data_IF_448521685132
#
_entry.id   IF_448521685132
#
_cell.length_a   1.000
_cell.length_b   1.000
_cell.length_c   1.000
_cell.angle_alpha   90.00
_cell.angle_beta   90.00
_cell.angle_gamma   90.00
#
_symmetry.space_group_name_H-M   'P 1'
#
loop_
_entity.id
_entity.type
_entity.pdbx_description
1 polymer ?
#
# COMPACT_ATOMS: atom_id res chain seq x y z
N UNK A 1 -51.01 -16.32 0.89
CA UNK A 1 -50.33 -17.57 -0.46
C UNK A 1 -49.48 -18.19 -0.23
N UNK A 2 -49.64 -19.55 0.08
CA UNK A 2 -48.83 -20.60 0.14
C UNK A 2 -47.83 -20.62 -2.15
N UNK A 3 -46.73 -20.74 -1.87
CA UNK A 3 -45.88 -21.18 -3.12
C UNK A 3 -44.93 -21.93 -2.60
N UNK A 4 -45.14 -23.04 -3.44
CA UNK A 4 -44.38 -24.51 -3.26
C UNK A 4 -42.97 -24.89 -4.02
N UNK A 5 -41.99 -25.82 -3.61
CA UNK A 5 -41.49 -26.52 -3.77
C UNK A 5 -40.35 -26.36 -5.21
N UNK A 6 -39.46 -26.35 -5.19
CA UNK A 6 -38.49 -26.84 -6.06
C UNK A 6 -36.51 -27.70 -5.03
N UNK A 7 -37.41 -28.96 -5.39
CA UNK A 7 -35.97 -29.93 -4.87
C UNK A 7 -34.80 -30.15 -6.11
N UNK A 8 -34.15 -30.10 -6.07
CA UNK A 8 -32.96 -30.61 -7.41
C UNK A 8 -31.60 -30.93 -6.47
N UNK A 9 -31.61 -32.39 -5.87
CA UNK A 9 -30.52 -33.10 -6.07
C UNK A 9 -29.19 -33.96 -7.14
N UNK A 10 -28.47 -32.93 -7.35
CA UNK A 10 -27.60 -34.00 -8.16
C UNK A 10 -26.58 -34.30 -7.53
N UNK A 11 -26.10 -35.17 -7.34
CA UNK A 11 -24.72 -36.11 -6.87
C UNK A 11 -23.66 -36.93 -7.92
N UNK A 12 -22.13 -36.28 -8.25
CA UNK A 12 -21.82 -37.15 -9.38
C UNK A 12 -20.08 -37.54 -8.77
N UNK A 13 -20.39 -38.66 -8.26
CA UNK A 13 -19.56 -39.54 -7.75
C UNK A 13 -19.06 -40.46 -9.13
N UNK A 14 -17.63 -40.14 -9.64
CA UNK A 14 -17.78 -41.08 -10.26
C UNK A 14 -15.89 -41.68 -9.92
N UNK A 15 -15.69 -42.64 -9.26
CA UNK A 15 -14.83 -43.51 -8.94
C UNK A 15 -14.31 -43.85 -10.39
N UNK A 16 -13.06 -44.29 -10.71
CA UNK A 16 -12.59 -45.19 -11.34
C UNK A 16 -11.21 -46.03 -11.23
N UNK A 17 -11.21 -47.33 -10.46
CA UNK A 17 -10.07 -48.14 -10.18
C UNK A 17 -9.89 -49.11 -11.52
N UNK A 18 -8.54 -49.02 -11.91
CA UNK A 18 -7.99 -50.04 -12.64
C UNK A 18 -6.37 -50.38 -12.37
N UNK A 19 -6.16 -51.11 -11.46
CA UNK A 19 -5.37 -52.52 -11.66
C UNK A 19 -3.77 -52.66 -11.59
N UNK A 20 -3.11 -53.40 -10.74
CA UNK A 20 -1.85 -53.70 -10.46
C UNK A 20 -1.25 -54.76 -10.99
N UNK A 21 -0.38 -54.65 -12.08
CA UNK A 21 1.01 -55.59 -12.07
C UNK A 21 2.05 -54.80 -13.12
N UNK A 22 3.90 -55.69 -12.95
CA UNK A 22 3.91 -56.40 -11.97
C UNK A 22 5.49 -55.99 -12.09
N UNK A 23 5.99 -56.47 -11.18
CA UNK A 23 7.14 -56.80 -10.20
C UNK A 23 8.69 -56.80 -11.11
N UNK A 24 9.37 -56.10 -11.45
CA UNK A 24 10.64 -55.97 -12.09
C UNK A 24 11.52 -55.84 -11.06
N UNK A 25 12.56 -56.44 -10.68
CA UNK A 25 14.15 -56.45 -10.03
C UNK A 25 14.78 -55.17 -10.36
N UNK A 26 15.18 -54.93 -9.49
CA UNK A 26 16.21 -53.41 -9.55
C UNK A 26 17.59 -53.37 -10.40
N UNK A 27 17.81 -52.87 -11.45
CA UNK A 27 19.38 -52.00 -11.52
C UNK A 27 19.65 -51.51 -10.30
N UNK A 28 20.87 -51.87 -10.30
CA UNK A 28 21.98 -51.42 -9.33
C UNK A 28 22.01 -49.80 -8.57
N UNK A 29 22.54 -49.73 -7.60
CA UNK A 29 22.11 -48.22 -7.14
C UNK A 29 23.30 -47.50 -7.74
N UNK A 30 22.87 -46.33 -8.87
CA UNK A 30 23.87 -45.10 -9.24
C UNK A 30 24.49 -44.61 -7.79
N UNK A 31 25.60 -44.17 -7.97
CA UNK A 31 25.82 -43.21 -6.76
C UNK A 31 25.69 -42.08 -6.69
N UNK A 32 25.33 -41.31 -5.43
CA UNK A 32 24.66 -40.39 -5.50
C UNK A 32 25.66 -39.16 -5.86
N UNK A 33 24.79 -38.48 -7.35
CA UNK A 33 25.19 -37.32 -7.88
C UNK A 33 25.32 -36.09 -7.08
N UNK A 34 26.61 -35.61 -6.13
CA UNK A 34 26.61 -34.30 -5.33
C UNK A 34 25.18 -33.48 -6.06
N UNK A 35 25.00 -32.70 -5.25
CA UNK A 35 23.94 -31.63 -5.33
C UNK A 35 24.43 -30.58 -5.93
N UNK A 36 24.02 -30.36 -7.27
CA UNK A 36 24.43 -29.29 -8.06
C UNK A 36 24.17 -27.79 -7.22
N UNK A 37 25.00 -27.21 -6.81
CA UNK A 37 24.99 -26.10 -6.26
C UNK A 37 24.18 -25.05 -6.80
N UNK A 38 23.09 -24.59 -6.04
CA UNK A 38 21.99 -24.05 -6.78
C UNK A 38 22.99 -22.50 -6.62
N UNK A 39 22.32 -21.95 -7.79
CA UNK A 39 22.64 -20.03 -8.13
C UNK A 39 22.04 -20.04 -6.88
N UNK A 40 22.82 -18.73 -6.00
CA UNK A 40 22.82 -18.17 -4.87
C UNK A 40 21.51 -16.82 -5.28
N UNK A 41 20.30 -17.53 -5.04
CA UNK A 41 19.45 -16.18 -5.11
C UNK A 41 19.58 -15.06 -4.32
N UNK A 42 19.60 -13.95 -5.49
CA UNK A 42 19.74 -12.71 -5.24
C UNK A 42 19.01 -12.10 -4.09
N UNK A 43 19.85 -12.08 -2.92
CA UNK A 43 19.63 -11.38 -1.61
C UNK A 43 18.93 -10.15 -1.99
N UNK A 44 17.45 -9.60 -1.95
CA UNK A 44 16.36 -8.60 -1.90
C UNK A 44 17.43 -7.69 -1.38
N UNK A 45 17.73 -6.63 -2.27
CA UNK A 45 18.62 -5.70 -1.44
C UNK A 45 17.25 -4.34 -0.17
N UNK A 46 17.83 -4.44 0.66
CA UNK A 46 16.28 -3.87 1.70
C UNK A 46 16.50 -2.55 0.80
N UNK A 47 15.22 -2.00 0.98
CA UNK A 47 15.29 -0.78 0.36
C UNK A 47 15.74 0.15 1.62
N UNK A 48 16.04 1.66 1.16
CA UNK A 48 16.76 2.48 2.21
C UNK A 48 15.32 2.68 3.38
N UNK A 49 15.91 2.59 4.57
CA UNK A 49 15.18 2.71 5.25
C UNK A 49 14.97 4.11 5.53
N UNK A 50 13.19 4.39 5.35
CA UNK A 50 12.50 5.71 5.75
C UNK A 50 13.12 6.30 6.83
N UNK A 51 13.42 7.81 6.73
CA UNK A 51 13.58 8.73 7.44
C UNK A 51 12.67 9.21 8.39
N UNK A 52 12.93 8.52 9.74
CA UNK A 52 11.78 9.08 10.77
C UNK A 52 11.71 10.81 11.37
N UNK A 53 12.48 11.56 10.67
CA UNK A 53 12.27 13.00 10.66
C UNK A 53 11.29 13.43 9.77
N UNK A 54 10.13 14.33 9.77
CA UNK A 54 9.22 14.58 9.08
C UNK A 54 10.47 15.71 7.99
N UNK A 55 11.16 16.30 9.14
CA UNK A 55 11.87 18.26 9.09
C UNK A 55 12.46 17.27 6.88
N UNK A 56 13.03 16.24 7.22
CA UNK A 56 13.42 15.73 6.00
C UNK A 56 12.72 16.21 5.03
N UNK A 57 11.84 16.11 5.06
CA UNK A 57 10.98 16.67 3.55
C UNK A 57 10.87 18.09 3.57
N UNK A 58 11.27 18.55 4.05
CA UNK A 58 11.57 20.57 3.80
C UNK A 58 11.89 20.49 2.48
N UNK A 59 13.10 20.37 1.50
CA UNK A 59 13.04 19.63 -0.11
C UNK A 59 12.38 19.56 -0.94
N UNK A 60 11.12 18.70 -0.36
CA UNK A 60 10.18 18.61 -1.39
C UNK A 60 10.51 16.92 -2.01
N UNK A 61 11.48 16.32 -1.45
CA UNK A 61 11.40 15.04 -2.11
C UNK A 61 12.04 14.13 -0.54
N UNK A 62 11.35 13.15 -0.14
CA UNK A 62 11.58 12.26 1.17
C UNK A 62 10.53 10.90 0.92
N UNK A 63 11.67 10.05 2.04
CA UNK A 63 10.20 9.03 2.51
C UNK A 63 10.46 9.04 3.93
N UNK A 64 9.20 8.99 4.37
CA UNK A 64 9.27 9.01 5.77
C UNK A 64 8.57 8.26 6.46
N UNK A 65 8.95 7.78 7.79
CA UNK A 65 8.23 6.88 8.94
C UNK A 65 7.57 7.90 9.97
N UNK A 66 5.88 7.29 9.91
CA UNK A 66 5.29 8.41 10.65
C UNK A 66 4.31 7.49 11.49
N UNK A 67 4.23 7.42 13.22
CA UNK A 67 3.85 6.46 14.08
C UNK A 67 2.86 7.29 14.37
N UNK A 68 2.63 8.77 14.56
CA UNK A 68 2.01 9.21 15.14
C UNK A 68 1.71 10.65 14.66
N UNK A 69 0.83 12.27 15.36
CA UNK A 69 0.80 12.86 14.93
C UNK A 69 1.94 13.94 14.43
N UNK A 70 1.85 14.34 13.21
CA UNK A 70 3.19 15.25 12.94
C UNK A 70 3.10 16.64 11.67
N UNK A 71 3.94 17.42 11.73
CA UNK A 71 3.98 18.47 11.06
C UNK A 71 5.31 17.76 9.88
N UNK A 72 4.82 17.81 8.48
CA UNK A 72 5.60 17.66 8.03
C UNK A 72 5.78 18.89 6.63
N UNK A 73 6.62 19.79 7.11
CA UNK A 73 7.02 20.88 6.40
C UNK A 73 7.18 20.87 4.88
N UNK A 74 6.85 21.66 3.95
CA UNK A 74 6.92 21.46 2.65
C UNK A 74 8.00 22.52 2.01
N UNK A 75 8.55 22.54 0.77
CA UNK A 75 9.20 23.84 -0.15
C UNK A 75 7.85 24.37 -0.30
N UNK A 76 8.16 25.75 -0.07
CA UNK A 76 7.44 27.11 -0.79
C UNK A 76 7.11 26.50 -2.48
N UNK A 77 5.86 26.88 -3.06
CA UNK A 77 5.66 26.85 -4.48
C UNK A 77 5.34 25.40 -5.11
N UNK A 78 5.02 24.57 -3.48
CA UNK A 78 3.99 23.39 -4.25
C UNK A 78 2.57 23.45 -4.09
N UNK A 79 2.19 24.86 -3.96
CA UNK A 79 0.86 25.10 -3.28
C UNK A 79 -0.18 24.50 -1.97
N UNK A 80 0.79 24.19 -1.04
CA UNK A 80 0.58 23.37 0.13
C UNK A 80 1.39 24.19 0.59
N UNK A 81 1.43 24.20 2.31
CA UNK A 81 1.98 24.96 3.08
C UNK A 81 3.14 23.58 3.81
N UNK A 82 2.13 22.83 4.70
CA UNK A 82 2.31 21.97 5.24
C UNK A 82 1.42 20.04 4.91
N UNK A 83 1.99 19.54 5.39
CA UNK A 83 0.74 18.28 5.60
C UNK A 83 0.84 17.84 7.38
N UNK A 84 -0.36 17.68 7.41
CA UNK A 84 -0.05 17.47 8.82
C UNK A 84 -1.07 15.80 9.08
N UNK A 85 -0.01 14.29 9.04
CA UNK A 85 -0.15 13.07 10.04
C UNK A 85 -0.70 13.53 10.48
N UNK A 86 -2.27 13.23 10.78
CA UNK A 86 -3.25 12.81 11.94
C UNK A 86 -3.06 11.98 13.22
N UNK A 87 -2.99 10.27 11.83
CA UNK A 87 -3.23 9.36 12.48
C UNK A 87 -3.06 8.05 11.31
N UNK A 88 -2.81 6.88 11.88
CA UNK A 88 -3.37 5.57 11.11
C UNK A 88 -3.91 4.86 11.66
N UNK A 89 -4.82 4.44 11.19
CA UNK A 89 -5.98 3.87 11.89
C UNK A 89 -6.56 2.04 10.52
N UNK A 90 -6.70 1.25 10.92
CA UNK A 90 -7.08 -0.15 10.49
C UNK A 90 -5.97 -0.31 8.64
N UNK A 91 -5.21 0.41 8.51
CA UNK A 91 -4.20 0.33 7.45
C UNK A 91 -4.25 1.92 6.38
N UNK A 92 -5.15 2.55 7.25
CA UNK A 92 -5.46 3.99 6.26
C UNK A 92 -4.49 4.66 7.32
N UNK A 93 -4.29 5.88 6.49
CA UNK A 93 -3.50 7.22 7.35
C UNK A 93 -4.50 8.17 6.68
N UNK A 94 -4.21 9.05 8.03
CA UNK A 94 -5.35 9.93 7.68
C UNK A 94 -4.33 11.52 7.90
N UNK A 95 -4.58 12.19 7.04
CA UNK A 95 -3.84 13.52 6.79
C UNK A 95 -4.51 14.70 6.45
N UNK A 96 -3.94 15.52 6.91
CA UNK A 96 -4.51 17.27 6.76
C UNK A 96 -3.33 18.07 5.30
N UNK A 97 -3.55 18.26 4.21
CA UNK A 97 -3.08 19.26 3.61
C UNK A 97 -3.42 20.93 3.47
N UNK A 98 -2.64 21.87 4.27
CA UNK A 98 -2.75 22.94 4.05
C UNK A 98 -2.64 24.04 3.20
N UNK A 99 -3.53 24.59 2.59
CA UNK A 99 -2.91 25.54 1.05
C UNK A 99 -3.52 26.67 1.76
N UNK A 100 -2.55 27.78 1.81
CA UNK A 100 -2.85 29.10 2.40
C UNK A 100 -3.65 30.33 1.09
N UNK A 101 -3.56 29.87 -0.46
CA UNK A 101 -4.03 30.39 -1.31
C UNK A 101 -5.11 29.87 -1.81
N UNK A 102 -5.78 28.94 -0.91
CA UNK A 102 -6.83 28.91 -1.17
C UNK A 102 -7.67 27.76 -2.92
N UNK A 103 -6.83 27.75 -3.79
CA UNK A 103 -6.40 27.25 -4.99
C UNK A 103 -6.06 25.60 -4.64
N UNK A 104 -6.85 24.89 -4.45
CA UNK A 104 -7.04 23.42 -4.37
C UNK A 104 -7.46 22.93 -5.53
N UNK A 105 -6.58 21.64 -6.43
CA UNK A 105 -6.90 20.51 -6.71
C UNK A 105 -6.31 19.98 -6.38
N UNK A 106 -6.99 18.91 -6.28
CA UNK A 106 -7.01 17.40 -5.66
C UNK A 106 -6.78 15.92 -7.02
N UNK A 107 -6.13 15.28 -6.93
CA UNK A 107 -6.23 14.03 -7.31
C UNK A 107 -5.38 12.39 -6.47
N UNK A 108 -6.63 11.63 -6.81
CA UNK A 108 -6.40 10.19 -5.99
C UNK A 108 -6.32 8.91 -6.78
N UNK A 109 -5.52 7.68 -6.81
CA UNK A 109 -5.80 6.55 -7.30
C UNK A 109 -5.38 5.69 -6.13
N UNK A 110 -5.98 4.72 -6.43
CA UNK A 110 -6.17 3.43 -5.26
C UNK A 110 -7.05 3.28 -4.20
N UNK A 111 -6.87 2.95 -3.07
CA UNK A 111 -7.62 3.05 -1.42
C UNK A 111 -7.82 4.56 -1.19
N UNK A 112 -8.05 6.18 -1.39
CA UNK A 112 -8.29 6.71 -0.72
C UNK A 112 -9.26 7.54 -1.42
N UNK A 113 -9.64 8.43 0.16
CA UNK A 113 -11.01 9.89 -0.35
C UNK A 113 -10.01 11.05 0.08
N UNK A 114 -10.93 12.10 0.16
CA UNK A 114 -10.63 13.61 0.50
C UNK A 114 -11.72 14.50 0.46
N UNK A 115 -12.00 15.16 1.58
CA UNK A 115 -12.67 16.37 1.72
C UNK A 115 -12.06 17.72 2.13
N UNK A 116 -12.73 18.59 0.95
CA UNK A 116 -11.94 19.76 1.20
C UNK A 116 -13.39 20.94 1.82
N UNK A 117 -12.31 21.75 2.85
CA UNK A 117 -13.11 22.72 3.75
C UNK A 117 -12.34 24.44 3.18
N UNK A 118 -12.93 25.26 2.65
CA UNK A 118 -12.14 26.13 2.46
C UNK A 118 -13.16 27.92 3.62
N UNK A 119 -11.91 28.26 4.05
CA UNK A 119 -12.18 29.59 5.29
C UNK A 119 -12.49 30.57 4.60
N UNK A 120 -13.42 31.58 5.51
CA UNK A 120 -13.36 32.79 4.76
C UNK A 120 -12.44 34.07 4.85
N UNK A 121 -11.24 33.05 5.30
CA UNK A 121 -9.94 34.37 5.16
C UNK A 121 -8.83 33.55 3.83
N UNK A 122 -9.38 32.94 2.95
CA UNK A 122 -8.66 32.33 1.85
C UNK A 122 -8.11 31.35 2.25
N UNK A 123 -7.75 30.64 2.93
CA UNK A 123 -6.75 29.11 3.45
C UNK A 123 -7.88 28.67 3.18
N UNK A 124 -7.73 27.31 2.55
CA UNK A 124 -7.89 26.00 2.43
C UNK A 124 -7.50 24.79 3.12
N UNK A 125 -8.05 23.91 3.61
CA UNK A 125 -7.41 22.61 3.76
C UNK A 125 -7.98 21.05 3.14
N UNK A 126 -7.09 20.49 2.74
CA UNK A 126 -7.63 19.20 2.30
C UNK A 126 -7.60 18.56 3.52
N UNK A 127 -8.91 17.40 4.28
CA UNK A 127 -8.33 15.97 4.82
C UNK A 127 -8.53 14.76 4.09
N UNK A 128 -7.74 14.16 3.64
CA UNK A 128 -7.37 12.98 3.26
C UNK A 128 -6.82 11.56 3.96
N UNK A 129 -8.15 10.83 3.40
CA UNK A 129 -8.08 9.41 4.08
C UNK A 129 -7.25 8.06 2.88
N UNK A 130 -6.27 7.51 3.25
CA UNK A 130 -5.23 6.98 2.13
C UNK A 130 -4.89 5.41 2.86
N UNK A 131 -4.61 4.44 2.29
CA UNK A 131 -4.52 3.12 2.25
C UNK A 131 -3.30 2.87 1.82
N UNK A 132 -2.20 2.02 2.18
CA UNK A 132 -0.96 1.23 1.49
C UNK A 132 -1.85 1.44 -0.50
N UNK A 133 -0.29 1.86 -0.97
CA UNK A 133 -0.57 1.63 -2.55
C UNK A 133 -1.30 2.87 -2.91
N UNK A 134 -1.94 3.74 -1.96
CA UNK A 134 -2.31 4.93 -2.72
C UNK A 134 -1.82 6.21 -2.98
N UNK A 135 -1.82 6.85 -4.05
CA UNK A 135 -1.56 7.91 -4.69
C UNK A 135 -2.10 9.28 -4.25
N UNK A 136 -2.07 10.24 -4.18
CA UNK A 136 -2.73 11.23 -4.04
C UNK A 136 -2.04 12.51 -4.37
N UNK A 137 -2.41 13.37 -5.35
CA UNK A 137 -1.74 14.97 -5.39
C UNK A 137 -2.58 15.51 -4.59
N UNK A 138 -2.04 16.85 -4.29
CA UNK A 138 -2.68 18.07 -3.87
C UNK A 138 -1.93 19.44 -4.78
N UNK A 139 -2.00 19.83 -5.30
CA UNK A 139 -1.89 21.10 -5.79
C UNK A 139 -0.55 20.26 -6.63
N UNK A 140 0.65 20.94 -6.73
CA UNK A 140 2.07 20.58 -7.07
C UNK A 140 2.70 19.69 -5.84
N UNK A 141 2.28 18.88 -4.91
CA UNK A 141 2.38 17.92 -4.16
C UNK A 141 2.36 16.55 -4.53
N UNK A 142 2.89 15.48 -4.87
CA UNK A 142 2.52 14.10 -4.73
C UNK A 142 2.99 13.73 -3.76
N UNK A 143 2.08 12.26 -2.92
CA UNK A 143 1.77 11.78 -2.37
C UNK A 143 2.03 10.17 -2.12
N UNK A 144 2.54 9.47 -1.99
CA UNK A 144 2.52 8.52 -2.18
C UNK A 144 2.60 7.35 -0.21
N UNK A 145 1.53 6.59 0.15
CA UNK A 145 1.14 5.45 1.21
C UNK A 145 1.70 4.04 0.47
N UNK A 146 3.84 4.30 0.52
CA UNK A 146 4.04 3.11 0.25
C UNK A 146 3.11 1.93 1.19
N UNK A 147 3.32 2.23 2.61
CA UNK A 147 3.07 0.96 3.78
C UNK A 147 2.17 1.68 4.73
N UNK A 148 1.04 1.02 5.14
CA UNK A 148 0.20 1.24 6.59
C UNK A 148 -0.01 0.45 7.54
N UNK A 149 0.40 0.84 8.69
CA UNK A 149 0.65 -0.69 9.28
C UNK A 149 -0.34 0.42 10.62
N UNK A 150 -0.66 -0.69 11.53
CA UNK A 150 -1.87 -0.27 12.93
C UNK A 150 -0.39 0.61 13.67
N UNK A 151 0.63 0.66 13.57
CA UNK A 151 1.41 1.22 14.20
C UNK A 151 2.34 2.82 13.90
N UNK A 152 2.41 2.68 12.29
CA UNK A 152 3.18 3.48 11.80
C UNK A 152 3.10 3.47 10.07
N UNK A 153 2.79 4.27 9.32
CA UNK A 153 2.86 4.49 7.83
C UNK A 153 4.27 4.92 7.20
N UNK A 154 4.08 4.53 5.95
CA UNK A 154 5.84 5.36 5.35
C UNK A 154 5.15 5.90 4.21
N UNK A 155 5.15 6.87 4.22
CA UNK A 155 5.13 8.44 2.80
C UNK A 155 6.16 8.86 2.05
N UNK A 156 6.00 9.05 1.09
CA UNK A 156 6.69 9.44 0.06
C UNK A 156 6.42 10.29 -0.36
N UNK A 157 6.69 11.55 -0.04
CA UNK A 157 6.41 12.82 -0.82
C UNK A 157 7.60 13.51 -2.19
N UNK A 158 6.64 13.98 -2.96
CA UNK A 158 7.41 14.72 -3.97
C UNK A 158 6.71 15.78 -4.43
N UNK A 159 7.23 17.09 -4.67
CA UNK A 159 7.35 18.12 -5.12
C UNK A 159 7.51 17.82 -6.75
N UNK A 160 6.04 18.45 -7.77
CA UNK A 160 6.54 19.04 -8.71
C UNK A 160 7.09 19.96 -9.62
#
# INVERSE_FOLDING_TARGET
MLLALALSLALSLAVACTAPTPTASPPAPAAPAAPAAQPARPVPTAAPLADDDPAACAQGSCEIRVGGPATIPLPAGTGVAEIRFVAVDAGTVELVAVVPDGQVSTRCSGACTGMRTTTSGGTSSVRLTAGAGAEVAVNDLALDVREASAAAAVLRLTAG
#
